data_IF_573577772282
#
_entry.id   IF_573577772282
#
_cell.length_a   1.000
_cell.length_b   1.000
_cell.length_c   1.000
_cell.angle_alpha   90.00
_cell.angle_beta   90.00
_cell.angle_gamma   90.00
#
_symmetry.space_group_name_H-M   'P 1'
#
loop_
_entity.id
_entity.type
_entity.pdbx_description
1 polymer ?
#
# COMPACT_ATOMS: atom_id res chain seq x y z
N UNK A 1 -16.40 14.27 24.70
CA UNK A 1 -15.31 13.61 24.38
C UNK A 1 -15.58 12.42 24.13
N UNK A 2 -14.76 11.34 23.39
CA UNK A 2 -14.52 9.90 23.37
C UNK A 2 -13.62 9.28 23.66
N UNK A 3 -13.66 8.05 24.31
CA UNK A 3 -12.65 7.42 25.00
C UNK A 3 -11.88 6.72 24.12
N UNK A 4 -11.84 6.31 23.00
CA UNK A 4 -10.62 5.68 22.00
C UNK A 4 -11.44 6.14 20.73
N UNK A 5 -10.66 6.00 19.81
CA UNK A 5 -10.95 6.73 18.32
C UNK A 5 -9.65 5.69 17.43
N UNK A 6 -9.88 5.36 16.36
CA UNK A 6 -9.36 4.64 14.95
C UNK A 6 -8.14 5.72 14.36
N UNK A 7 -6.93 6.02 14.45
CA UNK A 7 -6.23 6.35 13.77
C UNK A 7 -5.68 5.92 12.51
N UNK A 8 -5.84 6.54 11.14
CA UNK A 8 -5.22 6.18 9.71
C UNK A 8 -4.44 6.85 9.47
N UNK A 9 -3.47 7.21 7.94
CA UNK A 9 -2.54 7.68 7.23
C UNK A 9 -1.51 7.72 8.29
N UNK A 10 -0.87 9.51 8.25
CA UNK A 10 0.02 9.39 9.24
C UNK A 10 0.00 9.69 10.70
N UNK A 11 -1.26 9.44 11.11
CA UNK A 11 -1.42 9.93 12.49
C UNK A 11 -0.82 8.36 13.38
N UNK A 12 -0.88 7.02 12.67
CA UNK A 12 -0.25 6.04 12.97
C UNK A 12 1.42 6.31 13.97
N UNK A 13 1.99 7.57 12.90
CA UNK A 13 3.04 8.14 13.29
C UNK A 13 3.18 9.04 14.25
N UNK A 14 1.78 9.95 14.47
CA UNK A 14 2.55 11.41 15.12
C UNK A 14 1.12 10.71 16.56
N UNK A 15 0.39 10.00 16.96
CA UNK A 15 -0.14 9.79 17.66
C UNK A 15 0.17 10.64 19.38
N UNK A 16 1.56 9.89 19.65
CA UNK A 16 1.85 10.56 20.79
C UNK A 16 1.90 12.06 20.87
N UNK A 17 2.79 12.50 19.94
CA UNK A 17 2.21 14.37 19.94
C UNK A 17 1.14 14.99 20.36
N UNK A 18 -0.31 14.07 20.18
CA UNK A 18 -1.10 14.62 20.47
C UNK A 18 -1.70 13.74 22.06
N UNK A 19 -0.80 13.45 22.93
CA UNK A 19 -0.85 12.88 24.11
C UNK A 19 -1.59 11.60 24.18
N UNK A 20 -1.94 10.76 22.90
CA UNK A 20 -2.50 9.68 22.92
C UNK A 20 -1.21 8.51 23.18
N UNK A 21 -2.53 7.10 23.73
CA UNK A 21 -1.58 6.06 23.76
C UNK A 21 -2.04 4.81 22.62
N UNK A 22 -1.30 4.39 22.55
CA UNK A 22 -1.70 3.00 21.44
C UNK A 22 -1.99 1.99 22.15
N UNK A 23 -3.77 1.79 22.05
CA UNK A 23 -4.50 0.54 22.72
C UNK A 23 -4.15 -0.79 22.02
N UNK A 24 -3.82 -0.49 20.13
CA UNK A 24 -3.93 -1.95 19.92
C UNK A 24 -3.41 -1.32 18.46
N UNK A 25 -2.46 -1.91 17.65
CA UNK A 25 -2.42 -1.94 16.20
C UNK A 25 -3.10 -3.34 15.83
N UNK A 26 -4.14 -2.31 14.53
CA UNK A 26 -4.96 -3.28 13.60
C UNK A 26 -3.96 -4.62 13.09
N UNK A 27 -2.85 -3.51 12.10
CA UNK A 27 -2.14 -4.60 11.24
C UNK A 27 -1.53 -5.41 11.90
N UNK A 28 -0.87 -5.23 12.88
CA UNK A 28 -0.39 -6.31 13.97
C UNK A 28 -1.18 -7.40 14.64
N UNK A 29 -2.41 -7.04 14.85
CA UNK A 29 -3.10 -8.08 14.81
C UNK A 29 -3.62 -8.89 14.06
N UNK A 30 -4.10 -8.33 12.78
CA UNK A 30 -4.37 -9.03 11.44
C UNK A 30 -2.75 -9.99 11.21
N UNK A 31 -1.52 -9.77 11.15
CA UNK A 31 -0.44 -10.53 10.74
C UNK A 31 -0.44 -11.26 11.97
N UNK A 32 -0.70 -11.22 13.29
CA UNK A 32 -0.30 -12.25 13.90
C UNK A 32 -1.71 -13.15 14.18
N UNK A 33 -2.69 -12.74 13.41
CA UNK A 33 -3.52 -14.13 13.72
C UNK A 33 -3.61 -14.35 12.07
N UNK A 34 -3.40 -14.06 11.16
CA UNK A 34 -3.56 -14.58 9.77
C UNK A 34 -2.24 -15.07 9.01
N UNK A 35 -0.86 -14.73 9.76
CA UNK A 35 0.38 -15.05 8.97
C UNK A 35 0.70 -14.23 7.72
N UNK A 36 -0.21 -13.32 7.18
CA UNK A 36 -0.54 -12.42 6.17
C UNK A 36 -0.33 -11.07 6.32
N UNK A 37 0.15 -10.30 5.39
CA UNK A 37 0.14 -8.58 5.26
C UNK A 37 -1.25 -8.37 5.35
N UNK A 38 -1.36 -7.10 5.69
CA UNK A 38 -2.23 -6.33 5.51
C UNK A 38 -2.63 -6.01 4.11
N UNK A 39 -3.50 -6.09 3.16
CA UNK A 39 -4.03 -5.23 2.30
C UNK A 39 -4.12 -3.73 2.52
N UNK A 40 -3.70 -2.57 2.28
CA UNK A 40 -4.25 -1.45 2.75
C UNK A 40 -4.85 -0.55 1.93
N UNK A 41 -4.72 -1.24 0.55
CA UNK A 41 -4.97 -0.68 -1.02
C UNK A 41 -4.60 -1.15 -2.07
N UNK A 42 -4.62 -0.46 -3.42
CA UNK A 42 -4.74 -1.40 -4.62
C UNK A 42 -5.18 -0.26 -5.78
N UNK A 43 -4.08 -0.54 -6.88
CA UNK A 43 -4.88 0.23 -7.95
C UNK A 43 -5.22 -0.74 -8.95
N UNK A 44 -6.76 -0.10 -9.73
CA UNK A 44 -7.52 -1.60 -10.43
C UNK A 44 -7.41 -0.48 -11.73
N UNK A 45 -7.91 -1.63 -12.81
CA UNK A 45 -8.38 -0.74 -13.53
C UNK A 45 -9.65 -1.64 -14.39
N UNK A 46 -10.71 -1.58 -15.19
CA UNK A 46 -11.57 -1.85 -15.46
C UNK A 46 -11.18 -3.20 -16.16
N UNK A 47 -12.12 -4.04 -16.27
CA UNK A 47 -12.22 -4.90 -17.81
C UNK A 47 -12.19 -5.16 -18.80
N UNK A 48 -13.10 -3.73 -19.07
CA UNK A 48 -14.00 -3.54 -20.16
C UNK A 48 -12.53 -2.91 -21.17
N UNK A 49 -11.87 -2.33 -20.06
CA UNK A 49 -10.79 -1.76 -20.82
C UNK A 49 -10.10 -2.64 -21.90
N UNK A 50 -9.75 -2.67 -23.13
CA UNK A 50 -8.71 -3.37 -24.24
C UNK A 50 -7.87 -4.22 -23.27
N UNK A 51 -7.09 -5.51 -23.32
CA UNK A 51 -6.08 -6.35 -22.66
C UNK A 51 -4.67 -5.46 -23.23
N UNK A 52 -4.16 -4.57 -24.36
CA UNK A 52 -3.39 -4.16 -24.53
C UNK A 52 -3.32 -3.08 -23.38
N UNK A 53 -4.48 -2.15 -23.45
CA UNK A 53 -4.01 -0.57 -22.83
C UNK A 53 -4.42 -1.73 -21.38
N UNK A 54 -4.55 -2.47 -20.39
CA UNK A 54 -4.15 -2.93 -19.50
C UNK A 54 -3.15 -3.34 -19.12
N UNK A 55 -2.52 -4.26 -20.33
CA UNK A 55 -0.91 -4.67 -20.13
C UNK A 55 0.25 -3.04 -20.09
N UNK A 56 -0.25 -2.48 -21.18
CA UNK A 56 0.80 -1.37 -20.90
C UNK A 56 0.54 -0.24 -20.04
N UNK A 57 -0.40 -0.58 -19.28
CA UNK A 57 -0.60 0.59 -18.17
C UNK A 57 0.14 -0.25 -16.31
N UNK A 58 0.25 -1.71 -16.54
CA UNK A 58 0.61 -2.50 -15.38
C UNK A 58 2.22 -2.15 -15.74
N UNK A 59 2.61 -1.80 -17.00
CA UNK A 59 4.09 -1.95 -17.00
C UNK A 59 4.74 -0.81 -16.63
N UNK A 60 4.23 0.16 -17.22
CA UNK A 60 4.26 1.59 -17.36
C UNK A 60 4.45 1.98 -15.63
N UNK A 61 3.28 1.44 -14.81
CA UNK A 61 2.84 2.03 -13.61
C UNK A 61 4.15 1.01 -12.57
N UNK A 62 4.15 -0.29 -13.17
CA UNK A 62 5.85 -1.12 -12.27
C UNK A 62 7.09 -0.40 -12.70
N UNK A 63 7.18 0.19 -13.75
CA UNK A 63 8.73 1.14 -13.97
C UNK A 63 8.89 2.37 -13.55
N UNK A 64 7.39 2.51 -13.26
CA UNK A 64 7.57 4.09 -12.50
C UNK A 64 7.52 3.72 -10.78
N UNK A 65 7.31 2.73 -10.42
CA UNK A 65 7.31 2.18 -9.12
C UNK A 65 8.44 1.78 -8.85
N UNK A 66 9.01 0.73 -9.69
CA UNK A 66 10.12 0.47 -9.62
C UNK A 66 11.46 1.42 -9.50
N UNK A 67 11.61 2.64 -10.43
CA UNK A 67 12.65 3.60 -10.82
C UNK A 67 12.48 4.64 -9.75
N UNK A 68 11.24 5.01 -8.92
CA UNK A 68 11.06 5.58 -7.71
C UNK A 68 11.70 5.25 -6.25
N UNK A 69 11.56 3.59 -6.10
CA UNK A 69 12.37 2.78 -4.93
C UNK A 69 13.54 3.17 -5.43
N UNK A 70 14.34 2.88 -6.62
CA UNK A 70 16.02 3.19 -7.27
C UNK A 70 16.02 4.13 -6.80
N UNK A 71 15.74 5.41 -7.21
CA UNK A 71 15.72 6.87 -7.21
C UNK A 71 14.84 7.52 -5.75
N UNK A 72 14.57 7.10 -4.59
CA UNK A 72 13.98 7.96 -3.72
C UNK A 72 13.92 9.32 -3.66
N UNK A 73 15.11 10.30 -4.29
CA UNK A 73 15.21 11.40 -3.94
C UNK A 73 14.51 12.13 -5.04
N UNK A 74 14.28 11.45 -6.29
CA UNK A 74 14.10 12.21 -7.76
C UNK A 74 12.14 12.66 -7.27
N UNK A 75 11.94 11.71 -6.68
CA UNK A 75 10.37 11.82 -6.57
C UNK A 75 9.73 13.07 -5.16
N UNK A 76 11.38 13.33 -4.33
CA UNK A 76 11.12 14.13 -3.06
C UNK A 76 9.88 15.30 -3.41
N UNK A 77 10.80 16.48 -4.23
CA UNK A 77 10.27 17.79 -4.78
C UNK A 77 8.95 17.88 -4.84
N UNK A 78 8.58 16.84 -5.50
CA UNK A 78 6.66 16.30 -6.14
C UNK A 78 6.07 16.08 -4.67
N UNK A 79 6.58 14.93 -3.94
CA UNK A 79 5.93 14.19 -2.12
C UNK A 79 6.01 15.56 -1.67
N UNK A 80 7.00 16.35 -1.22
CA UNK A 80 6.89 17.64 -0.28
C UNK A 80 6.00 18.59 -0.34
N UNK A 81 5.13 19.20 -1.67
CA UNK A 81 4.47 19.70 -2.40
C UNK A 81 3.15 19.69 -1.68
N UNK A 82 3.00 17.88 -1.99
CA UNK A 82 1.40 17.64 -2.19
C UNK A 82 1.20 17.38 -0.66
N UNK A 83 2.75 16.89 0.12
CA UNK A 83 2.28 16.23 1.53
C UNK A 83 1.28 16.76 2.53
N UNK A 84 0.56 16.35 3.33
CA UNK A 84 -0.16 17.10 4.42
C UNK A 84 1.08 17.29 5.78
N UNK A 85 1.72 16.30 5.77
CA UNK A 85 2.96 16.58 6.46
C UNK A 85 4.08 16.83 5.96
N UNK A 86 5.30 17.61 6.96
CA UNK A 86 6.13 18.31 6.66
C UNK A 86 7.46 17.33 7.18
N UNK A 87 6.95 16.59 8.01
CA UNK A 87 8.79 16.12 8.50
C UNK A 87 8.94 14.91 7.60
N UNK A 88 10.24 15.04 7.33
CA UNK A 88 10.72 13.97 6.34
C UNK A 88 10.59 12.74 6.59
N UNK A 89 11.30 12.39 8.55
CA UNK A 89 11.44 10.99 8.65
C UNK A 89 9.48 10.37 8.53
N UNK A 90 8.57 10.59 9.18
CA UNK A 90 7.33 10.90 9.01
C UNK A 90 6.50 10.55 7.40
N UNK A 91 7.32 11.12 6.40
CA UNK A 91 6.79 10.91 4.71
C UNK A 91 7.72 9.29 4.54
N UNK A 92 8.66 9.52 5.17
CA UNK A 92 9.42 8.32 4.66
C UNK A 92 9.14 6.96 4.87
N UNK A 93 8.55 7.29 6.36
CA UNK A 93 7.50 5.74 7.11
C UNK A 93 6.43 5.90 6.47
N UNK A 94 5.49 7.04 6.16
CA UNK A 94 4.28 6.64 5.55
C UNK A 94 4.54 6.21 3.88
N UNK A 95 5.79 6.37 3.00
CA UNK A 95 6.18 5.96 1.72
C UNK A 95 6.39 4.42 1.78
N UNK A 96 7.21 4.01 3.00
CA UNK A 96 7.58 2.67 3.18
C UNK A 96 7.02 1.79 3.42
N UNK A 97 5.75 2.42 4.03
CA UNK A 97 4.69 0.88 4.70
C UNK A 97 3.43 1.20 3.54
N UNK A 98 3.44 2.28 2.76
CA UNK A 98 2.31 2.16 1.55
C UNK A 98 2.99 1.50 0.09
N UNK A 99 4.31 1.77 0.03
CA UNK A 99 4.82 1.34 -0.93
C UNK A 99 5.83 0.20 -0.84
N UNK A 100 6.39 -0.47 -1.43
CA UNK A 100 6.45 -1.68 -0.67
C UNK A 100 6.94 -2.64 -2.13
N UNK A 101 7.57 -4.14 -1.80
CA UNK A 101 7.39 -5.47 -2.58
C UNK A 101 6.34 -5.68 -3.25
N UNK A 102 5.05 -5.66 -2.65
CA UNK A 102 3.61 -5.70 -3.20
C UNK A 102 3.13 -4.96 -4.31
N UNK A 103 3.66 -3.06 -4.00
CA UNK A 103 3.42 -2.20 -5.00
C UNK A 103 4.09 -2.64 -5.98
N UNK A 104 5.46 -3.45 -6.57
CA UNK A 104 5.53 -3.91 -7.74
C UNK A 104 4.77 -5.49 -8.28
N UNK A 105 5.23 -6.44 -7.41
CA UNK A 105 4.31 -7.69 -7.58
C UNK A 105 3.75 -8.24 -6.10
N UNK A 106 2.21 -8.04 -6.57
CA UNK A 106 0.91 -9.21 -5.74
C UNK A 106 2.03 -10.24 -4.83
N UNK A 107 2.40 -11.26 -5.69
CA UNK A 107 2.95 -12.58 -4.92
C UNK A 107 1.58 -13.21 -5.32
N UNK A 108 2.10 -14.65 -4.38
CA UNK A 108 0.61 -15.70 -3.92
C UNK A 108 0.53 -14.90 -2.69
N UNK A 109 1.61 -14.65 -2.35
CA UNK A 109 1.40 -14.06 -0.63
C UNK A 109 0.12 -12.90 -0.08
N UNK A 110 0.55 -12.27 -0.75
CA UNK A 110 -0.50 -10.81 -1.19
C UNK A 110 -1.46 -11.05 -1.52
N UNK A 111 -1.87 -12.29 -2.54
CA UNK A 111 -2.95 -12.79 -3.53
C UNK A 111 -4.02 -13.59 -2.46
N UNK A 112 -3.33 -14.64 -1.10
CA UNK A 112 -3.67 -15.44 -0.13
C UNK A 112 -4.44 -13.48 0.97
N UNK A 113 -3.64 -12.85 0.99
CA UNK A 113 -3.55 -11.60 2.04
C UNK A 113 -5.19 -10.76 1.77
N UNK A 114 -5.22 -10.43 0.17
CA UNK A 114 -6.48 -9.79 -0.12
C UNK A 114 -7.42 -10.81 -0.20
N UNK A 115 -7.66 -12.08 -0.64
CA UNK A 115 -8.70 -13.16 -0.38
C UNK A 115 -8.85 -13.11 0.92
N UNK A 116 -8.30 -13.27 1.94
CA UNK A 116 -8.33 -13.74 3.08
C UNK A 116 -9.36 -11.94 3.69
N UNK A 117 -8.73 -10.81 3.20
CA UNK A 117 -9.26 -10.08 4.14
C UNK A 117 -10.82 -9.62 3.27
N UNK A 118 -10.97 -9.89 2.12
CA UNK A 118 -12.23 -9.57 1.54
C UNK A 118 -13.02 -10.78 1.45
N UNK A 119 -12.60 -11.73 2.04
CA UNK A 119 -13.50 -12.69 1.92
C UNK A 119 -14.09 -13.92 0.40
N UNK A 120 -13.58 -12.96 -0.19
CA UNK A 120 -14.03 -13.53 -2.14
C UNK A 120 -12.88 -14.61 -2.55
N UNK A 121 -13.07 -15.84 -2.52
CA UNK A 121 -12.49 -17.12 -2.75
C UNK A 121 -12.29 -16.58 -4.12
N UNK A 122 -13.38 -16.52 -5.01
CA UNK A 122 -12.55 -16.06 -6.63
C UNK A 122 -12.92 -14.39 -7.45
N UNK A 123 -12.29 -13.94 -6.23
CA UNK A 123 -11.39 -12.63 -6.57
C UNK A 123 -10.36 -12.93 -7.34
N UNK A 124 -11.03 -13.01 -8.75
CA UNK A 124 -10.40 -12.89 -10.30
C UNK A 124 -9.19 -11.46 -10.11
N UNK A 125 -8.67 -11.46 -9.16
CA UNK A 125 -8.19 -10.14 -9.41
C UNK A 125 -6.96 -10.47 -10.82
N UNK A 126 -7.23 -9.60 -11.87
CA UNK A 126 -7.08 -10.45 -13.13
C UNK A 126 -5.42 -9.71 -13.52
N UNK A 127 -4.54 -10.77 -12.42
CA UNK A 127 -3.40 -10.49 -12.14
C UNK A 127 -3.00 -11.66 -13.01
N UNK A 128 -3.02 -12.08 -14.03
CA UNK A 128 -1.91 -12.53 -14.97
C UNK A 128 -0.48 -11.99 -14.75
N UNK A 129 0.38 -12.60 -14.59
CA UNK A 129 1.95 -11.87 -14.41
C UNK A 129 2.25 -11.74 -15.95
N UNK A 130 2.32 -10.44 -16.21
CA UNK A 130 2.46 -9.77 -17.77
C UNK A 130 4.21 -10.60 -18.22
N UNK A 131 4.83 -11.12 -16.93
CA UNK A 131 6.14 -11.13 -16.89
C UNK A 131 6.38 -12.49 -16.85
N UNK A 132 6.07 -12.97 -17.96
CA UNK A 132 6.70 -14.75 -17.54
C UNK A 132 8.06 -14.45 -16.98
N UNK A 133 8.60 -15.39 -15.97
CA UNK A 133 9.66 -16.00 -15.62
C UNK A 133 10.93 -16.18 -17.15
#
# INVERSE_FOLDING_TARGET
>A
AFDAGVLIHEGRFTYERHNLELVADLGALWEQQTGLPLPLGGIVASRELPAEVRRTFDRVLHDSIAYALEHPTVSRPFVREHARELDDEVIDRHIALFVNRYSLALGEEGRRAVRELTGLPDLRLGWEPLHGS
#
